data_IF_130696721152
#
_entry.id   IF_130696721152
#
_cell.length_a   1.000
_cell.length_b   1.000
_cell.length_c   1.000
_cell.angle_alpha   90.00
_cell.angle_beta   90.00
_cell.angle_gamma   90.00
#
_symmetry.space_group_name_H-M   'P 1'
#
loop_
_entity.id
_entity.type
_entity.pdbx_description
1 polymer ?
#
# COMPACT_ATOMS: atom_id res chain seq x y z
N UNK A 1 5.45 -4.28 -4.50
CA UNK A 1 4.86 -4.28 -3.46
C UNK A 1 5.80 -5.04 -1.92
N UNK A 2 5.66 -4.53 -1.00
CA UNK A 2 5.77 -5.24 -0.39
C UNK A 2 5.05 -4.91 1.24
N UNK A 3 5.16 -5.64 1.92
CA UNK A 3 4.33 -5.95 3.47
C UNK A 3 5.30 -6.23 4.18
N UNK A 4 5.59 -5.52 5.26
CA UNK A 4 6.80 -5.25 6.16
C UNK A 4 6.18 -5.12 7.70
N UNK A 5 7.11 -5.56 8.96
CA UNK A 5 6.46 -5.46 10.12
C UNK A 5 6.53 -3.72 10.46
N UNK A 6 5.32 -3.08 11.34
CA UNK A 6 5.23 -1.62 11.58
C UNK A 6 6.79 -1.40 11.98
N UNK A 7 7.13 -1.38 12.38
CA UNK A 7 8.57 -1.57 13.27
C UNK A 7 9.68 -0.84 12.40
N UNK A 8 10.03 -1.66 11.05
CA UNK A 8 11.05 -1.73 9.97
C UNK A 8 10.32 -0.89 8.64
N UNK A 9 8.83 -0.66 8.88
CA UNK A 9 8.34 0.26 7.35
C UNK A 9 8.94 1.73 6.85
N UNK A 10 9.95 2.42 7.99
CA UNK A 10 10.67 3.12 7.85
C UNK A 10 12.61 2.84 7.05
N UNK A 11 12.78 2.09 7.84
CA UNK A 11 14.28 1.38 7.60
C UNK A 11 13.94 0.55 6.01
N UNK A 12 13.05 -0.17 5.61
CA UNK A 12 13.15 -0.61 4.44
C UNK A 12 12.70 0.13 3.21
N UNK A 13 11.93 1.61 3.98
CA UNK A 13 11.42 2.46 2.86
C UNK A 13 12.65 3.22 2.33
N UNK A 14 13.72 3.30 3.33
CA UNK A 14 14.81 4.36 3.07
C UNK A 14 16.02 3.31 2.42
N UNK A 15 15.69 1.92 2.72
CA UNK A 15 16.41 1.40 1.27
C UNK A 15 16.13 0.90 -0.11
N UNK A 16 14.69 1.22 0.17
CA UNK A 16 14.33 1.40 -1.62
C UNK A 16 14.51 2.39 -2.53
N UNK A 17 14.37 3.25 -1.82
CA UNK A 17 14.42 4.44 -2.16
C UNK A 17 16.21 4.78 -2.76
N UNK A 18 16.95 3.94 -2.39
CA UNK A 18 18.04 3.69 -2.85
C UNK A 18 18.39 3.14 -4.21
N UNK A 19 17.19 2.48 -4.34
CA UNK A 19 17.72 1.67 -6.16
C UNK A 19 16.62 2.82 -6.88
N UNK A 20 17.06 3.00 -7.98
CA UNK A 20 17.16 3.77 -9.54
C UNK A 20 16.12 3.77 -9.74
N UNK A 21 15.19 2.27 -9.17
CA UNK A 21 13.74 2.33 -9.65
C UNK A 21 12.96 2.43 -8.31
N UNK A 22 13.43 2.25 -7.35
CA UNK A 22 12.34 2.68 -6.17
C UNK A 22 12.52 4.54 -5.20
N UNK A 23 12.96 5.36 -6.19
CA UNK A 23 12.88 6.69 -6.28
C UNK A 23 11.73 7.22 -4.70
N UNK A 24 10.68 6.97 -5.86
CA UNK A 24 9.52 6.86 -5.72
C UNK A 24 9.13 5.99 -4.11
N UNK A 25 9.42 5.30 -4.14
CA UNK A 25 8.45 4.09 -3.06
C UNK A 25 8.01 4.77 -1.95
N UNK A 26 6.72 4.23 -1.76
CA UNK A 26 6.19 5.09 -0.39
C UNK A 26 5.26 4.28 0.23
N UNK A 27 5.15 4.36 1.44
CA UNK A 27 4.09 3.33 2.24
C UNK A 27 3.20 4.17 2.04
N UNK A 28 1.42 3.17 1.61
CA UNK A 28 0.39 3.56 0.64
C UNK A 28 -0.61 3.06 1.99
N UNK A 29 -0.16 1.94 2.92
CA UNK A 29 -0.89 1.95 3.95
C UNK A 29 -0.52 1.51 5.15
N UNK A 30 -1.44 -0.19 5.77
CA UNK A 30 -1.39 -0.67 6.91
C UNK A 30 -2.35 -1.88 6.75
N UNK A 31 -2.10 -2.92 6.51
CA UNK A 31 -3.02 -4.75 7.32
C UNK A 31 -3.44 -4.33 8.33
N UNK A 32 -4.94 -4.76 8.46
CA UNK A 32 -5.85 -4.34 9.43
C UNK A 32 -6.57 -5.82 9.39
N UNK A 33 -7.14 -5.85 10.58
CA UNK A 33 -7.95 -7.45 10.80
C UNK A 33 -9.45 -6.68 10.42
N UNK A 34 -9.72 -5.28 10.08
CA UNK A 34 -10.52 -4.98 9.47
C UNK A 34 -11.16 -5.01 8.27
N UNK A 35 -11.96 -5.85 7.22
CA UNK A 35 -12.52 -6.25 6.52
C UNK A 35 -11.98 -7.08 5.80
N UNK A 36 -11.45 -8.05 6.38
CA UNK A 36 -10.63 -9.25 5.65
C UNK A 36 -11.00 -9.30 4.38
N UNK A 37 -9.91 -9.45 3.48
CA UNK A 37 -10.23 -10.00 2.15
C UNK A 37 -10.31 -8.81 0.92
N UNK A 38 -10.48 -7.65 1.99
CA UNK A 38 -10.45 -6.33 1.13
C UNK A 38 -9.39 -5.74 1.30
N UNK A 39 -9.46 -4.52 0.23
CA UNK A 39 -8.84 -3.16 0.03
C UNK A 39 -9.23 -1.87 -0.02
N UNK A 40 -9.08 -1.39 1.00
CA UNK A 40 -10.06 0.11 1.43
C UNK A 40 -9.12 1.32 0.95
N UNK A 41 -9.33 2.45 0.10
CA UNK A 41 -8.85 3.25 -0.40
C UNK A 41 -9.22 4.21 0.48
N UNK A 42 -8.88 5.13 1.43
CA UNK A 42 -9.06 6.28 1.76
C UNK A 42 -8.63 7.15 0.81
N UNK A 43 -9.87 8.30 0.32
CA UNK A 43 -9.71 9.48 -0.77
C UNK A 43 -9.60 10.55 -0.11
N UNK A 44 -8.96 11.38 -1.13
CA UNK A 44 -8.26 12.49 -1.07
C UNK A 44 -9.93 13.63 -0.03
N UNK A 45 -10.94 13.25 -0.52
CA UNK A 45 -12.30 13.57 -0.73
C UNK A 45 -13.32 13.05 0.71
N UNK A 46 -12.71 12.28 1.12
CA UNK A 46 -13.29 12.03 2.60
C UNK A 46 -13.84 10.50 2.52
N UNK A 47 -14.66 9.94 1.63
CA UNK A 47 -15.14 8.36 2.18
C UNK A 47 -14.18 7.75 1.04
N UNK A 48 -14.40 7.07 1.71
CA UNK A 48 -13.46 5.58 1.58
C UNK A 48 -14.15 4.65 0.38
N UNK A 49 -13.05 4.40 -0.25
CA UNK A 49 -13.56 3.08 -1.48
C UNK A 49 -12.83 1.50 -1.39
N UNK A 50 -14.02 0.98 -2.26
CA UNK A 50 -13.13 -0.38 -2.04
C UNK A 50 -12.45 -1.03 -3.06
N UNK A 51 -11.36 -1.31 -2.96
CA UNK A 51 -10.68 -1.50 -4.45
C UNK A 51 -11.05 -3.08 -5.24
N UNK A 52 -12.03 -2.99 -5.87
CA UNK A 52 -12.32 -4.46 -6.35
C UNK A 52 -10.92 -5.16 -7.39
N UNK A 53 -10.91 -6.16 -7.34
CA UNK A 53 -9.96 -6.48 -8.18
C UNK A 53 -10.97 -6.68 -9.86
N UNK A 54 -9.61 -6.48 -10.84
CA UNK A 54 -10.20 -6.57 -11.96
C UNK A 54 -10.27 -7.81 -12.60
N UNK A 55 -11.45 -7.95 -13.08
CA UNK A 55 -12.27 -9.12 -13.97
C UNK A 55 -11.70 -10.04 -15.06
N UNK A 56 -11.00 -8.97 -15.95
CA UNK A 56 -10.48 -9.68 -17.50
C UNK A 56 -9.86 -8.53 -17.86
N UNK A 57 -8.72 -8.62 -19.08
CA UNK A 57 -8.43 -7.95 -19.89
C UNK A 57 -8.56 -6.65 -20.34
N UNK A 58 -7.52 -5.79 -20.10
CA UNK A 58 -7.84 -4.61 -21.13
C UNK A 58 -6.96 -4.34 -22.33
#
# INVERSE_FOLDING_TARGET
>A
VAIVEPNDADKVLAQMKQNGYGTDAAIIGEVTSNHPGRVIMKTRLGPSRIIDMLSGEL
#
